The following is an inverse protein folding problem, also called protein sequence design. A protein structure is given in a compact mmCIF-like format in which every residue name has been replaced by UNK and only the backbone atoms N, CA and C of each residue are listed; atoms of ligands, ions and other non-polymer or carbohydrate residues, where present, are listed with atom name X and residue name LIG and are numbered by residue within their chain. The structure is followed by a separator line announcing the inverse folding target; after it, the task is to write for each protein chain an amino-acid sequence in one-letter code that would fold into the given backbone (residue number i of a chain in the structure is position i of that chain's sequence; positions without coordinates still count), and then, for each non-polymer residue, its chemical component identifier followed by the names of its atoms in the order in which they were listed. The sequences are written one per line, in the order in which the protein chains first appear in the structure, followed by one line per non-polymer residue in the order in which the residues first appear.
data_IF_708109858782
#
_entry.id   IF_708109858782
#
_cell.length_a   1.000
_cell.length_b   1.000
_cell.length_c   1.000
_cell.angle_alpha   90.00
_cell.angle_beta   90.00
_cell.angle_gamma   90.00
#
_symmetry.space_group_name_H-M   'P 1'
#
loop_
_entity.id
_entity.type
_entity.pdbx_description
1 polymer ?
#
# COMPACT_ATOMS: atom_id res chain seq x y z
N UNK A 1 -6.59 -78.49 -18.87
CA UNK A 1 -6.97 -77.45 -17.65
C UNK A 1 -6.35 -76.36 -17.64
N UNK A 2 -6.39 -75.11 -18.22
CA UNK A 2 -5.66 -74.00 -18.58
C UNK A 2 -5.86 -73.41 -16.80
N UNK A 3 -4.82 -73.29 -16.39
CA UNK A 3 -4.90 -72.20 -15.36
C UNK A 3 -5.07 -70.38 -15.99
N UNK A 4 -5.87 -69.92 -16.25
CA UNK A 4 -6.05 -68.60 -15.87
C UNK A 4 -5.00 -67.91 -15.28
N UNK A 5 -3.85 -67.23 -15.76
CA UNK A 5 -3.55 -65.75 -14.80
C UNK A 5 -3.76 -64.94 -14.81
N UNK A 6 -4.22 -64.73 -13.83
CA UNK A 6 -4.92 -63.15 -13.17
C UNK A 6 -4.01 -62.51 -13.12
N UNK A 7 -3.61 -61.30 -14.19
CA UNK A 7 -2.57 -60.56 -13.94
C UNK A 7 -3.32 -59.33 -13.12
N UNK A 8 -2.67 -59.21 -12.18
CA UNK A 8 -3.53 -57.68 -10.66
C UNK A 8 -2.43 -56.76 -11.34
N UNK A 9 -2.70 -55.92 -12.30
CA UNK A 9 -2.64 -54.57 -12.54
C UNK A 9 -2.82 -53.93 -11.54
N UNK A 10 -1.35 -53.98 -10.37
CA UNK A 10 -1.55 -52.60 -9.37
C UNK A 10 -1.54 -51.44 -9.79
N UNK A 11 -2.86 -50.46 -10.52
CA UNK A 11 -2.28 -49.03 -10.80
C UNK A 11 -1.84 -48.31 -10.02
N UNK A 12 -0.58 -48.47 -9.17
CA UNK A 12 0.08 -47.85 -8.39
C UNK A 12 -0.49 -46.05 -9.10
N UNK A 13 -1.37 -45.38 -8.15
CA UNK A 13 -1.72 -43.74 -8.57
C UNK A 13 -0.62 -43.02 -7.43
N UNK A 14 0.85 -43.06 -8.36
CA UNK A 14 1.22 -42.04 -7.51
C UNK A 14 0.73 -40.85 -7.11
N UNK A 15 0.57 -40.66 -6.07
CA UNK A 15 0.28 -39.16 -5.53
C UNK A 15 0.88 -37.93 -5.84
N UNK A 16 1.12 -37.41 -7.44
CA UNK A 16 1.99 -36.33 -7.23
C UNK A 16 1.64 -35.27 -6.60
N UNK A 17 2.10 -35.19 -5.30
CA UNK A 17 1.89 -33.86 -5.08
C UNK A 17 2.35 -32.76 -5.07
N UNK A 18 1.59 -31.97 -6.24
CA UNK A 18 2.40 -30.94 -6.92
C UNK A 18 2.70 -30.08 -5.52
N UNK A 19 3.66 -29.54 -5.48
CA UNK A 19 3.87 -28.48 -4.47
C UNK A 19 3.14 -27.54 -5.15
N UNK A 20 2.09 -27.05 -3.93
CA UNK A 20 1.12 -25.80 -4.17
C UNK A 20 1.68 -25.06 -4.96
N UNK A 21 1.56 -24.40 -5.99
CA UNK A 21 2.28 -23.12 -6.18
C UNK A 21 1.71 -22.06 -5.89
N UNK A 22 2.05 -21.52 -4.70
CA UNK A 22 1.68 -20.21 -3.42
C UNK A 22 1.45 -19.09 -4.75
N UNK A 23 0.76 -19.11 -5.45
CA UNK A 23 0.21 -18.02 -6.37
C UNK A 23 0.34 -16.71 -5.91
N UNK A 24 2.07 -16.15 -5.68
CA UNK A 24 2.13 -14.47 -5.43
C UNK A 24 1.17 -13.64 -5.38
N UNK A 25 0.54 -13.48 -4.81
CA UNK A 25 -0.45 -12.51 -5.04
C UNK A 25 0.16 -11.36 -5.76
N UNK A 26 -0.13 -10.92 -7.00
CA UNK A 26 -0.16 -9.42 -7.41
C UNK A 26 -0.74 -8.26 -6.91
N UNK A 27 0.07 -7.15 -6.92
CA UNK A 27 -1.38 -6.08 -6.21
C UNK A 27 -0.83 -5.44 -7.09
N UNK A 28 -2.38 -4.79 -7.69
CA UNK A 28 -1.83 -3.43 -9.23
C UNK A 28 -1.28 -2.20 -8.64
N UNK A 29 -0.72 -1.85 -9.03
CA UNK A 29 0.11 -0.43 -9.23
C UNK A 29 -1.07 0.05 -9.79
N UNK A 30 -1.22 1.60 -8.77
CA UNK A 30 -2.24 2.39 -9.44
C UNK A 30 -1.77 3.35 -10.60
N UNK A 31 -2.99 3.50 -11.82
CA UNK A 31 -2.22 4.40 -12.96
C UNK A 31 -1.74 5.41 -12.43
N UNK A 32 -0.62 6.25 -12.21
CA UNK A 32 -0.54 7.22 -12.09
C UNK A 32 -1.16 8.69 -12.41
N UNK A 33 -1.38 9.63 -11.77
CA UNK A 33 -1.96 10.74 -12.36
C UNK A 33 -0.98 12.39 -11.73
N UNK A 34 -1.24 13.56 -12.18
CA UNK A 34 -0.27 14.41 -11.53
C UNK A 34 -0.34 14.95 -10.20
N UNK A 35 -1.65 14.11 -9.80
CA UNK A 35 -2.03 14.84 -8.55
C UNK A 35 -1.37 13.28 -7.51
N UNK A 36 -0.98 12.29 -7.95
CA UNK A 36 -1.22 11.35 -6.94
C UNK A 36 0.83 11.55 -6.16
N UNK A 37 0.09 10.86 -4.90
CA UNK A 37 1.55 11.50 -4.11
C UNK A 37 2.10 9.98 -3.44
N UNK A 38 1.53 9.26 -3.24
CA UNK A 38 1.74 7.70 -3.39
C UNK A 38 0.90 6.99 -2.99
N UNK A 39 0.34 5.34 -2.13
CA UNK A 39 -0.26 4.74 -2.27
C UNK A 39 -0.03 3.92 -1.43
N UNK A 40 -1.44 3.12 -0.46
CA UNK A 40 -1.25 2.37 0.23
C UNK A 40 -1.58 0.83 0.15
N UNK A 41 -0.97 -0.40 0.27
CA UNK A 41 -1.99 -1.54 -0.54
C UNK A 41 -1.64 -2.50 1.19
N UNK A 42 -2.57 -3.59 1.26
CA UNK A 42 -1.97 -4.52 2.33
C UNK A 42 -2.59 -5.64 2.10
N UNK A 43 -2.61 -6.73 2.98
CA UNK A 43 -2.86 -8.04 2.48
C UNK A 43 -4.25 -8.34 2.69
N UNK A 44 -4.74 -9.55 2.39
CA UNK A 44 -5.98 -10.07 1.89
C UNK A 44 -6.89 -9.17 1.42
N UNK A 45 -6.62 -8.52 0.55
CA UNK A 45 -7.54 -8.16 -1.02
C UNK A 45 -6.20 -7.06 -1.49
N UNK A 46 -6.93 -6.72 -3.02
CA UNK A 46 -6.37 -6.23 -4.29
C UNK A 46 -6.37 -4.48 -3.90
N UNK A 47 -7.65 -4.13 -2.93
CA UNK A 47 -7.98 -3.05 -3.26
C UNK A 47 -6.93 -1.68 -2.59
N UNK A 48 -6.39 -0.96 -3.30
CA UNK A 48 -5.63 0.03 -3.21
C UNK A 48 -6.15 1.13 -2.60
N UNK A 49 -5.14 1.81 -1.41
CA UNK A 49 -5.99 3.51 -1.31
C UNK A 49 -5.10 4.32 -1.89
N UNK A 50 -5.23 5.00 -2.60
CA UNK A 50 -4.19 6.36 -3.28
C UNK A 50 -4.09 7.54 -2.64
N UNK A 51 -3.57 7.84 -2.21
CA UNK A 51 -3.15 9.45 -1.97
C UNK A 51 -2.91 10.60 -2.82
N UNK A 52 -3.84 11.65 -3.03
CA UNK A 52 -3.54 12.56 -4.08
C UNK A 52 -3.84 13.70 -3.41
N UNK A 53 -2.98 14.99 -4.25
CA UNK A 53 -3.32 16.21 -3.22
C UNK A 53 -4.65 16.72 -3.75
N UNK A 54 -5.18 17.61 -2.56
CA UNK A 54 -6.50 18.00 -2.65
C UNK A 54 -6.51 19.68 -3.10
N UNK A 55 -7.45 19.87 -3.92
CA UNK A 55 -7.47 21.18 -4.35
C UNK A 55 -8.74 21.92 -4.11
N UNK A 56 -8.96 22.63 -3.38
CA UNK A 56 -9.90 23.60 -3.33
C UNK A 56 -10.01 24.82 -4.26
N UNK A 57 -11.44 25.55 -5.11
CA UNK A 57 -11.13 26.36 -5.83
C UNK A 57 -9.47 26.75 -6.89
N UNK A 58 -9.11 25.70 -7.26
CA UNK A 58 -8.34 25.89 -7.82
C UNK A 58 -6.47 26.20 -7.41
N UNK A 59 -6.69 26.37 -6.14
CA UNK A 59 -5.59 26.27 -4.95
C UNK A 59 -5.40 24.53 -4.68
N UNK A 60 -4.11 24.22 -3.34
CA UNK A 60 -4.49 23.58 -2.81
C UNK A 60 -5.03 24.01 -1.60
N UNK A 61 -6.09 22.86 -1.00
CA UNK A 61 -6.67 23.06 0.34
C UNK A 61 -5.67 23.06 1.49
N UNK A 62 -5.63 24.25 1.92
CA UNK A 62 -4.39 24.52 3.07
C UNK A 62 -4.83 23.62 4.69
N UNK A 63 -6.35 23.20 4.42
CA UNK A 63 -6.61 22.73 5.47
C UNK A 63 -6.36 21.40 5.68
N UNK A 64 -6.83 20.64 3.94
CA UNK A 64 -6.97 19.23 3.96
C UNK A 64 -5.64 18.91 2.51
N UNK A 65 -4.75 19.04 2.76
CA UNK A 65 -3.54 19.31 1.08
C UNK A 65 -3.64 18.01 0.43
N UNK A 66 -4.05 16.81 1.31
CA UNK A 66 -4.02 15.29 0.91
C UNK A 66 -5.65 14.73 0.94
N UNK A 67 -5.73 13.81 0.47
CA UNK A 67 -6.84 13.20 0.79
C UNK A 67 -6.35 11.85 0.07
N UNK A 68 -7.36 10.73 0.52
CA UNK A 68 -7.33 9.35 0.12
C UNK A 68 -8.55 8.81 -0.13
N UNK A 69 -8.56 7.85 -1.06
CA UNK A 69 -9.70 6.78 -1.55
C UNK A 69 -9.06 5.87 -2.09
N UNK A 70 -10.05 4.58 -1.87
CA UNK A 70 -9.84 3.55 -2.56
C UNK A 70 -10.05 3.53 -4.09
N UNK A 71 -9.08 2.51 -4.78
CA UNK A 71 -9.31 2.11 -5.80
C UNK A 71 -9.67 0.37 -5.91
N UNK A 72 -11.00 -0.07 -6.45
CA UNK A 72 -11.42 -1.51 -5.66
C UNK A 72 -10.99 -2.46 -6.84
N UNK A 73 -9.85 -2.97 -6.45
CA UNK A 73 -9.19 -3.73 -7.52
C UNK A 73 -10.10 -5.13 -7.75
N UNK A 74 -10.41 -5.45 -6.35
CA UNK A 74 -11.43 -6.69 -6.27
C UNK A 74 -12.36 -6.85 -7.40
N UNK A 75 -13.28 -5.39 -7.28
CA UNK A 75 -14.30 -5.29 -8.04
C UNK A 75 -14.14 -5.04 -9.30
N UNK A 76 -14.80 -3.67 -10.26
CA UNK A 76 -14.15 -3.04 -11.27
C UNK A 76 -12.87 -2.30 -11.40
N UNK A 77 -12.28 -2.09 -10.24
CA UNK A 77 -11.12 -1.09 -10.48
C UNK A 77 -11.65 0.48 -10.14
N UNK A 78 -13.12 0.70 -9.62
CA UNK A 78 -13.73 1.93 -9.61
C UNK A 78 -12.84 2.70 -8.29
N UNK A 79 -13.12 4.03 -8.55
CA UNK A 79 -12.73 4.61 -7.30
C UNK A 79 -13.83 4.66 -6.55
N UNK A 80 -13.61 4.86 -4.70
CA UNK A 80 -14.45 4.71 -3.76
C UNK A 80 -13.85 5.64 -3.14
N UNK A 81 -14.49 6.76 -2.26
CA UNK A 81 -14.26 7.77 -0.83
C UNK A 81 -14.04 6.73 0.36
N UNK A 82 -13.16 7.02 1.21
CA UNK A 82 -13.09 6.35 2.28
C UNK A 82 -14.22 6.70 3.44
N UNK A 83 -14.73 5.67 4.06
CA UNK A 83 -15.99 5.71 4.92
C UNK A 83 -15.58 6.71 5.86
N UNK A 84 -16.26 7.60 6.73
CA UNK A 84 -15.86 8.20 7.89
C UNK A 84 -14.58 7.34 8.85
N UNK A 85 -15.34 6.36 8.94
CA UNK A 85 -14.72 5.21 10.12
C UNK A 85 -13.23 5.52 9.68
N UNK A 86 -13.12 5.13 8.27
CA UNK A 86 -11.90 4.63 7.59
C UNK A 86 -11.19 6.08 8.03
N UNK A 87 -11.37 7.13 8.00
CA UNK A 87 -10.84 8.41 7.26
C UNK A 87 -10.21 8.67 9.21
N UNK A 88 -11.44 8.54 10.09
CA UNK A 88 -11.08 8.87 11.69
C UNK A 88 -10.29 7.90 12.37
N UNK A 89 -10.03 6.90 11.94
CA UNK A 89 -9.96 5.74 12.59
C UNK A 89 -8.54 4.74 12.24
N UNK A 90 -8.47 4.66 10.43
CA UNK A 90 -7.32 3.98 9.91
C UNK A 90 -6.41 4.25 9.33
N UNK A 91 -6.99 5.65 7.84
CA UNK A 91 -6.19 5.83 6.64
C UNK A 91 -6.28 7.35 6.57
N UNK A 92 -7.25 7.65 7.27
CA UNK A 92 -7.14 9.50 7.71
C UNK A 92 -5.46 9.71 7.19
N UNK A 93 -5.46 11.03 7.05
CA UNK A 93 -4.24 11.61 7.28
C UNK A 93 -4.56 12.60 8.75
N UNK A 94 -3.47 13.10 9.51
CA UNK A 94 -3.48 14.69 10.28
C UNK A 94 -2.55 15.14 9.68
N UNK A 95 -3.35 16.40 9.13
CA UNK A 95 -2.28 17.61 8.80
C UNK A 95 -1.59 18.66 9.51
N UNK A 96 -0.72 18.90 9.51
CA UNK A 96 -0.36 20.46 10.30
C UNK A 96 0.46 21.27 9.43
N UNK A 97 0.25 22.58 8.77
CA UNK A 97 0.97 23.38 8.52
C UNK A 97 2.05 23.33 8.96
N UNK A 98 3.42 23.85 8.45
CA UNK A 98 4.73 24.09 9.31
C UNK A 98 5.44 24.83 8.49
N UNK A 99 5.37 25.42 7.00
CA UNK A 99 5.75 26.39 6.35
C UNK A 99 4.94 26.60 5.59
N UNK A 100 4.86 27.97 4.25
CA UNK A 100 4.34 27.97 3.15
C UNK A 100 4.81 26.67 2.36
N UNK A 101 3.97 26.25 1.78
CA UNK A 101 3.81 24.82 0.59
C UNK A 101 4.63 23.84 1.38
N UNK A 102 4.46 24.02 2.58
CA UNK A 102 5.25 22.49 3.70
C UNK A 102 4.09 22.20 4.51
N UNK A 103 4.22 20.96 4.61
CA UNK A 103 2.82 20.51 5.93
C UNK A 103 3.66 19.27 6.28
N UNK A 104 3.48 18.87 7.32
CA UNK A 104 3.68 17.50 8.27
C UNK A 104 2.33 16.63 8.56
N UNK A 105 2.46 15.35 8.00
CA UNK A 105 1.42 14.69 7.80
C UNK A 105 2.05 13.35 8.94
N UNK A 106 0.66 12.98 8.98
CA UNK A 106 0.74 11.19 9.93
C UNK A 106 -0.50 10.49 9.90
N UNK A 107 -0.08 9.19 9.87
CA UNK A 107 -1.41 8.46 10.10
C UNK A 107 -2.49 8.51 11.25
N UNK A 108 -3.80 8.46 10.76
CA UNK A 108 -4.49 8.99 12.23
C UNK A 108 -4.34 7.74 13.19
N UNK A 109 -4.30 6.54 12.45
CA UNK A 109 -3.94 5.09 13.38
C UNK A 109 -2.13 5.15 13.59
N UNK A 110 -1.10 5.83 13.06
CA UNK A 110 0.15 5.68 13.64
C UNK A 110 0.44 7.22 13.44
N UNK A 111 0.55 8.20 14.66
CA UNK A 111 1.25 9.33 14.62
C UNK A 111 2.48 9.25 14.96
N UNK A 112 3.38 7.87 15.01
CA UNK A 112 4.64 8.41 15.39
C UNK A 112 5.45 8.32 13.82
N UNK A 113 4.71 7.89 12.76
CA UNK A 113 5.54 8.14 11.50
C UNK A 113 4.75 9.33 10.92
N UNK A 114 6.20 10.33 11.06
CA UNK A 114 6.37 11.67 9.99
C UNK A 114 6.53 11.49 8.60
N UNK A 115 5.61 12.43 8.10
CA UNK A 115 6.06 12.05 6.86
C UNK A 115 5.73 13.43 6.49
N UNK A 116 5.82 14.55 5.52
CA UNK A 116 6.34 15.86 4.82
C UNK A 116 5.98 15.93 3.55
N UNK A 117 4.72 16.83 3.43
CA UNK A 117 4.51 17.43 1.81
C UNK A 117 5.12 18.58 1.74
N UNK A 118 5.82 18.61 0.31
CA UNK A 118 6.53 19.74 0.22
C UNK A 118 6.38 19.97 -1.47
N UNK A 119 6.11 21.12 -1.65
CA UNK A 119 6.76 21.37 -3.08
C UNK A 119 8.55 21.48 -2.90
N UNK A 120 8.46 20.83 -4.47
CA UNK A 120 9.81 20.54 -5.22
C UNK A 120 10.42 21.22 -6.26
N UNK A 121 11.30 21.83 -6.57
CA UNK A 121 11.73 22.42 -7.46
C UNK A 121 11.29 22.56 -8.80
N UNK A 122 10.56 21.33 -9.32
CA UNK A 122 9.83 20.99 -10.65
C UNK A 122 8.20 22.10 -10.22
N UNK A 123 8.48 22.54 -9.13
CA UNK A 123 7.29 23.32 -8.61
C UNK A 123 5.77 21.86 -8.75
N UNK A 124 6.47 20.74 -8.20
CA UNK A 124 5.30 19.53 -8.04
C UNK A 124 5.50 19.58 -6.82
N UNK A 125 4.86 18.58 -5.89
CA UNK A 125 4.15 18.11 -4.75
C UNK A 125 4.77 16.61 -4.62
N UNK A 126 5.36 16.57 -2.99
CA UNK A 126 6.10 15.25 -3.09
C UNK A 126 5.88 15.07 -1.54
N UNK A 127 5.82 13.81 -1.24
CA UNK A 127 5.39 12.98 0.17
C UNK A 127 7.44 13.20 0.45
N UNK A 128 7.61 13.71 1.57
CA UNK A 128 9.13 13.08 1.84
C UNK A 128 8.94 12.05 2.97
N UNK A 129 9.76 11.27 3.27
CA UNK A 129 9.70 10.38 4.33
C UNK A 129 11.00 9.93 4.68
N UNK A 130 11.99 9.42 6.36
CA UNK A 130 13.01 8.81 6.08
C UNK A 130 12.77 7.33 5.91
N UNK A 131 13.67 6.59 5.18
CA UNK A 131 13.78 5.39 4.45
C UNK A 131 15.19 4.86 4.73
N UNK A 132 15.22 3.80 5.73
CA UNK A 132 16.79 3.44 6.36
C UNK A 132 17.41 4.69 6.81
N UNK A 133 16.71 5.42 7.62
CA UNK A 133 17.64 7.12 8.16
C UNK A 133 18.01 7.98 7.33
N UNK A 134 17.56 7.98 5.95
CA UNK A 134 17.90 8.84 4.76
C UNK A 134 16.44 9.05 4.13
N UNK A 135 16.35 10.65 3.67
CA UNK A 135 15.22 11.37 3.25
C UNK A 135 14.91 10.46 2.13
N UNK A 136 13.84 10.67 1.77
CA UNK A 136 13.26 9.70 0.33
C UNK A 136 11.69 10.48 -0.10
N UNK A 137 11.39 10.23 -1.27
CA UNK A 137 10.34 10.62 -1.85
C UNK A 137 9.20 9.13 -1.30
N UNK A 138 8.41 9.29 -0.54
CA UNK A 138 7.26 8.26 -0.66
C UNK A 138 6.61 7.66 -1.87
N UNK A 139 6.40 6.37 -2.30
CA UNK A 139 5.91 5.72 -3.54
C UNK A 139 4.83 4.95 -3.03
N UNK A 140 5.42 4.14 -2.38
CA UNK A 140 4.04 3.10 -1.41
C UNK A 140 4.35 2.88 -0.29
N UNK A 141 3.17 2.36 0.43
CA UNK A 141 3.02 1.60 2.00
C UNK A 141 2.71 0.29 1.55
N UNK A 142 2.87 -0.97 2.00
CA UNK A 142 2.76 -2.24 2.01
C UNK A 142 2.17 -2.90 3.17
N UNK A 143 1.56 -2.65 3.98
CA UNK A 143 0.97 -3.46 5.05
C UNK A 143 0.82 -4.70 5.06
N UNK A 144 1.73 -5.56 5.72
CA UNK A 144 1.37 -7.01 5.87
C UNK A 144 0.71 -7.88 7.15
N UNK A 145 -0.60 -7.84 7.10
CA UNK A 145 -1.45 -8.11 8.08
C UNK A 145 -1.62 -9.58 8.14
N UNK A 146 -1.76 -10.60 9.17
CA UNK A 146 -1.80 -11.54 9.54
C UNK A 146 -2.80 -11.68 10.64
N UNK A 147 -4.39 -11.56 10.24
CA UNK A 147 -5.53 -12.37 11.23
C UNK A 147 -5.70 -10.70 11.25
N UNK A 148 -6.41 -10.85 12.77
CA UNK A 148 -6.74 -9.48 13.37
C UNK A 148 -8.21 -9.13 13.26
N UNK A 149 -8.80 -8.10 13.59
CA UNK A 149 -9.80 -7.62 13.68
C UNK A 149 -9.62 -5.97 12.63
N UNK A 150 -10.64 -5.15 12.21
CA UNK A 150 -10.34 -4.21 11.71
C UNK A 150 -10.17 -3.36 12.94
N UNK A 151 -10.15 -3.33 13.80
CA UNK A 151 -9.89 -2.72 14.84
C UNK A 151 -8.40 -2.84 16.03
N UNK A 152 -7.99 -4.19 15.66
CA UNK A 152 -7.12 -4.59 15.94
C UNK A 152 -6.49 -5.57 15.15
N UNK A 153 -5.94 -5.04 14.29
CA UNK A 153 -5.48 -6.30 12.99
C UNK A 153 -3.63 -6.61 13.15
N UNK A 154 -3.43 -7.67 13.03
CA UNK A 154 -2.24 -8.26 13.00
C UNK A 154 -1.27 -8.00 12.55
N UNK A 155 -0.41 -6.82 12.46
CA UNK A 155 0.38 -6.46 11.84
C UNK A 155 1.76 -7.20 11.90
N UNK A 156 2.60 -8.03 10.78
CA UNK A 156 3.53 -8.94 11.03
C UNK A 156 4.77 -7.56 10.75
N UNK A 157 4.72 -7.14 9.68
CA UNK A 157 5.74 -5.79 9.24
C UNK A 157 4.92 -4.85 8.02
N UNK A 158 5.40 -3.54 8.06
CA UNK A 158 5.14 -2.65 7.04
C UNK A 158 6.41 -2.60 6.56
N UNK A 159 5.95 -2.63 5.22
CA UNK A 159 7.36 -2.17 4.04
C UNK A 159 6.56 -0.86 3.64
N UNK A 160 7.96 0.12 3.48
CA UNK A 160 7.78 1.32 2.55
C UNK A 160 9.19 1.07 1.65
N UNK A 161 8.29 1.82 0.27
CA UNK A 161 9.08 2.27 -0.44
C UNK A 161 9.21 3.68 -1.21
N UNK A 162 10.46 3.80 -1.57
CA UNK A 162 10.81 5.32 -1.72
C UNK A 162 11.65 5.24 -3.05
N UNK A 163 11.68 6.56 -3.42
CA UNK A 163 13.03 7.23 -4.15
C UNK A 163 14.07 8.20 -3.57
N UNK A 164 15.01 8.22 -3.86
CA UNK A 164 15.99 9.01 -3.31
C UNK A 164 15.97 10.14 -4.04
N UNK A 165 15.53 11.44 -3.53
CA UNK A 165 15.39 12.65 -4.30
C UNK A 165 15.81 12.91 -5.12
N UNK A 166 17.38 12.75 -5.43
CA UNK A 166 18.47 13.13 -6.32
C UNK A 166 18.68 12.07 -7.61
N UNK A 167 18.82 10.75 -7.19
CA UNK A 167 19.21 9.53 -7.89
C UNK A 167 18.00 9.69 -8.44
N UNK A 168 16.98 9.40 -8.32
CA UNK A 168 15.71 8.59 -7.96
C UNK A 168 15.66 7.21 -8.17
N UNK A 169 16.76 6.57 -7.60
CA UNK A 169 17.18 5.32 -7.16
C UNK A 169 16.11 4.95 -6.30
N UNK A 170 15.69 3.45 -6.31
CA UNK A 170 14.38 2.92 -5.55
C UNK A 170 15.31 2.44 -4.26
N UNK A 171 14.37 3.07 -3.57
CA UNK A 171 14.82 2.73 -1.94
C UNK A 171 13.60 1.69 -1.14
N UNK A 172 14.02 0.73 0.44
CA UNK A 172 13.06 0.13 0.38
C UNK A 172 13.27 0.00 2.02
N UNK A 173 12.30 -0.28 2.90
CA UNK A 173 12.59 -0.61 4.26
C UNK A 173 11.71 -1.13 4.80
N UNK A 174 11.78 -2.16 5.70
CA UNK A 174 10.72 -3.46 6.14
C UNK A 174 10.68 -2.89 8.04
N UNK A 175 9.61 -2.43 8.31
CA UNK A 175 9.70 -2.48 9.72
C UNK A 175 8.76 -3.90 10.12
N UNK A 176 9.56 -3.75 11.50
CA UNK A 176 8.45 -4.96 11.81
C UNK A 176 7.63 -4.33 13.60
N UNK A 177 6.71 -4.70 13.74
CA UNK A 177 5.79 -4.02 14.16
C UNK A 177 5.84 -4.81 15.59
#
# INVERSE_FOLDING_TARGET
MELKKLSLLIFLLGNFLLPGLTQTKIYPVPAGNSKQLFYLQRTSNTNTIVYELNYKNGSIDTENPVQGFWIRYQEMGQREELSFIQRKFAYGLKTKKIADDQYELSFVSYKKYKMYLKLGADKKYYVYTDINHKPAVLTSIFIKINGGSFWSPNIEYVEILGLEPNTKTAVKERLKI
#
